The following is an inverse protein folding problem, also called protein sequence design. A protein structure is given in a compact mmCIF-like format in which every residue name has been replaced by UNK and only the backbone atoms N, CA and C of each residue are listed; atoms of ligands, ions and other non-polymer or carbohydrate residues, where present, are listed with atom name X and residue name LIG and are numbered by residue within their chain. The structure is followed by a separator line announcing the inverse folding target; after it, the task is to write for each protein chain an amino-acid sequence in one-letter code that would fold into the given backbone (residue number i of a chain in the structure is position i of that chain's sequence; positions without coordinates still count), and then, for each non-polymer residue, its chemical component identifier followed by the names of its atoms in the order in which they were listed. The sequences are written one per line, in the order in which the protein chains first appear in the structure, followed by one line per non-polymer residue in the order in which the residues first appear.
data_IF_656129045431
#
_entry.id   IF_656129045431
#
_cell.length_a   1.000
_cell.length_b   1.000
_cell.length_c   1.000
_cell.angle_alpha   90.00
_cell.angle_beta   90.00
_cell.angle_gamma   90.00
#
_symmetry.space_group_name_H-M   'P 1'
#
loop_
_entity.id
_entity.type
_entity.pdbx_description
1 polymer ?
#
# COMPACT_ATOMS: atom_id res chain seq x y z
N UNK A 1 28.02 -1.38 18.68
CA UNK A 1 28.73 -0.66 17.18
C UNK A 1 28.20 -1.53 16.72
N UNK A 2 27.38 -1.11 15.03
CA UNK A 2 27.17 -1.74 14.17
C UNK A 2 25.99 -3.16 14.17
N UNK A 3 25.14 -2.90 13.52
CA UNK A 3 24.71 -1.54 12.07
C UNK A 3 23.11 -2.01 12.09
N UNK A 4 22.28 -0.88 12.30
CA UNK A 4 21.17 -0.67 11.31
C UNK A 4 21.67 -0.88 9.84
N UNK A 5 21.61 -2.22 9.41
CA UNK A 5 21.58 -2.37 8.11
C UNK A 5 19.99 -2.46 7.77
N UNK A 6 19.67 -1.00 7.62
CA UNK A 6 18.48 -0.61 6.44
C UNK A 6 18.10 -2.01 5.91
N UNK A 7 16.93 -3.11 6.29
CA UNK A 7 16.25 -3.87 5.10
C UNK A 7 15.88 -2.93 4.39
N UNK A 8 16.18 -3.09 2.63
CA UNK A 8 15.50 -2.50 1.81
C UNK A 8 13.91 -3.56 1.55
N UNK A 9 13.37 -2.35 2.18
CA UNK A 9 11.97 -2.95 2.15
C UNK A 9 11.44 -3.05 0.41
N UNK A 10 11.65 -4.79 -0.06
CA UNK A 10 11.19 -4.88 -1.43
C UNK A 10 9.56 -4.43 -1.52
N UNK A 11 8.75 -3.47 -2.51
CA UNK A 11 7.44 -3.48 -2.61
C UNK A 11 7.33 -4.72 -3.87
N UNK A 12 5.89 -4.70 -3.58
CA UNK A 12 5.07 -5.93 -5.03
C UNK A 12 4.36 -4.96 -5.46
N UNK A 13 3.90 -4.71 -6.79
CA UNK A 13 3.54 -4.13 -8.01
C UNK A 13 2.42 -4.96 -8.90
N UNK A 14 1.25 -4.79 -9.25
CA UNK A 14 0.52 -4.76 -10.40
C UNK A 14 1.21 -3.86 -11.42
N UNK A 15 1.49 -4.69 -12.54
CA UNK A 15 1.68 -3.98 -13.61
C UNK A 15 0.60 -4.50 -14.74
N UNK A 16 0.11 -2.89 -15.63
CA UNK A 16 -1.45 -3.67 -16.70
C UNK A 16 -0.54 -2.69 -18.10
N UNK A 17 0.08 -2.99 -18.50
CA UNK A 17 0.78 -2.37 -19.60
C UNK A 17 -0.57 -1.78 -20.54
N UNK A 18 -0.75 -0.61 -21.14
CA UNK A 18 -1.86 -0.05 -22.16
C UNK A 18 -1.30 -0.21 -23.38
N UNK A 19 -1.99 -0.41 -24.44
CA UNK A 19 -1.31 -0.68 -25.60
C UNK A 19 -1.29 0.73 -26.24
N UNK A 20 -1.69 1.86 -26.25
CA UNK A 20 -1.56 3.09 -26.57
C UNK A 20 0.05 3.52 -25.54
N UNK A 21 0.28 2.79 -24.53
CA UNK A 21 1.08 3.47 -24.18
C UNK A 21 3.16 2.44 -24.06
N UNK A 22 2.84 1.16 -24.41
CA UNK A 22 3.53 0.64 -24.68
C UNK A 22 3.43 -0.77 -25.59
N UNK A 23 4.11 -0.70 -26.86
CA UNK A 23 4.19 -1.99 -27.46
C UNK A 23 4.46 -3.27 -26.50
N UNK A 24 3.03 -3.99 -26.21
CA UNK A 24 3.25 -5.05 -25.67
C UNK A 24 4.15 -6.33 -26.05
N UNK A 25 4.61 -6.43 -27.29
CA UNK A 25 5.65 -7.31 -27.82
C UNK A 25 6.73 -6.33 -27.22
N UNK A 26 7.55 -5.82 -27.84
CA UNK A 26 8.33 -5.00 -26.99
C UNK A 26 9.33 -4.92 -25.64
N UNK A 27 8.06 -4.81 -24.88
CA UNK A 27 7.88 -4.57 -23.45
C UNK A 27 8.17 -6.21 -23.05
N UNK A 28 7.47 -7.17 -23.35
CA UNK A 28 7.78 -8.52 -23.13
C UNK A 28 9.34 -8.80 -23.56
N UNK A 29 9.92 -8.62 -24.70
CA UNK A 29 11.33 -8.85 -25.11
C UNK A 29 11.89 -8.59 -23.96
N UNK A 30 12.08 -7.03 -24.17
CA UNK A 30 13.02 -6.19 -23.91
C UNK A 30 13.01 -5.68 -21.87
N UNK A 31 11.88 -5.98 -21.45
CA UNK A 31 11.27 -5.39 -20.05
C UNK A 31 11.41 -3.94 -19.61
N UNK A 32 11.33 -2.91 -21.12
CA UNK A 32 11.21 -1.46 -21.07
C UNK A 32 9.56 -1.39 -20.11
N UNK A 33 9.26 -1.34 -19.08
CA UNK A 33 8.01 -0.67 -18.35
C UNK A 33 8.04 0.72 -18.78
N UNK A 34 6.90 1.24 -18.72
CA UNK A 34 6.30 3.02 -19.27
C UNK A 34 4.83 2.58 -18.70
N UNK A 35 4.46 3.95 -18.25
CA UNK A 35 3.11 4.26 -17.86
C UNK A 35 2.37 5.37 -18.78
N UNK A 36 3.15 5.42 -20.03
CA UNK A 36 2.90 6.73 -20.71
C UNK A 36 2.61 8.22 -20.20
N UNK A 37 1.89 8.62 -20.31
CA UNK A 37 1.63 10.56 -20.65
C UNK A 37 2.87 11.32 -20.55
N UNK A 38 3.65 10.69 -21.32
CA UNK A 38 4.84 11.36 -22.35
C UNK A 38 4.53 12.85 -22.85
N UNK A 39 3.55 13.66 -22.62
CA UNK A 39 3.05 14.64 -22.04
C UNK A 39 3.51 15.42 -21.29
N UNK A 40 3.60 15.22 -20.46
CA UNK A 40 4.28 16.02 -19.33
C UNK A 40 5.86 15.49 -19.09
N UNK A 41 6.49 15.49 -19.98
CA UNK A 41 8.05 14.83 -20.12
C UNK A 41 8.69 13.84 -18.61
N UNK A 42 9.76 14.61 -18.62
CA UNK A 42 10.51 13.67 -17.72
C UNK A 42 10.03 13.86 -15.88
N UNK A 43 9.46 12.93 -15.38
CA UNK A 43 8.95 13.07 -14.28
C UNK A 43 9.55 12.92 -13.15
N UNK A 44 10.47 12.91 -13.15
CA UNK A 44 11.89 13.21 -11.86
C UNK A 44 12.06 14.97 -11.84
N UNK A 45 11.34 15.38 -12.78
CA UNK A 45 11.29 16.88 -12.45
C UNK A 45 10.37 17.69 -11.42
N UNK A 46 9.13 16.66 -10.85
CA UNK A 46 8.13 16.95 -10.35
C UNK A 46 8.67 16.99 -8.73
N UNK A 47 8.65 17.91 -7.89
CA UNK A 47 8.75 17.79 -6.46
C UNK A 47 7.09 17.44 -5.55
N UNK A 48 6.46 17.56 -6.18
CA UNK A 48 4.79 17.07 -5.27
C UNK A 48 3.88 16.58 -6.68
N UNK A 49 3.12 15.56 -5.86
CA UNK A 49 1.87 15.15 -6.67
C UNK A 49 1.17 16.85 -6.92
N UNK A 50 1.14 17.32 -6.33
CA UNK A 50 0.20 18.75 -6.60
C UNK A 50 0.80 19.24 -7.79
N UNK A 51 1.89 19.66 -8.27
CA UNK A 51 2.81 19.93 -9.55
C UNK A 51 2.44 19.43 -10.63
N UNK A 52 2.32 17.72 -10.48
CA UNK A 52 1.56 17.01 -11.57
C UNK A 52 0.48 16.82 -12.28
N UNK A 53 -0.75 17.49 -11.06
CA UNK A 53 -1.90 17.74 -11.20
C UNK A 53 -2.33 18.85 -11.50
N UNK A 54 -1.40 19.86 -11.32
CA UNK A 54 -1.65 20.72 -11.81
C UNK A 54 -1.24 20.98 -13.25
N UNK A 55 -0.06 20.52 -13.80
CA UNK A 55 0.38 20.22 -14.94
C UNK A 55 -0.75 19.35 -15.73
N UNK A 56 -1.36 18.30 -15.48
CA UNK A 56 -2.63 17.50 -16.32
C UNK A 56 -3.33 19.13 -16.34
N UNK A 57 -3.91 19.53 -15.42
CA UNK A 57 -4.91 20.19 -15.90
C UNK A 57 -4.84 21.48 -16.42
N UNK A 58 -3.41 21.72 -16.63
CA UNK A 58 -2.99 22.87 -17.60
C UNK A 58 -3.38 22.58 -19.24
N UNK A 59 -2.71 20.83 -19.12
CA UNK A 59 -2.30 20.16 -20.72
C UNK A 59 -3.61 19.89 -21.07
N UNK A 60 -5.21 19.53 -20.15
CA UNK A 60 -6.56 19.35 -20.46
C UNK A 60 -7.50 20.53 -20.50
N UNK A 61 -6.45 21.75 -19.99
CA UNK A 61 -7.59 23.01 -19.87
C UNK A 61 -8.59 22.87 -19.51
N UNK A 62 -8.63 22.17 -17.89
CA UNK A 62 -9.66 21.80 -17.07
C UNK A 62 -9.10 22.11 -15.54
N UNK A 63 -10.19 22.06 -14.43
CA UNK A 63 -9.98 22.32 -13.06
C UNK A 63 -10.20 20.65 -12.46
N UNK A 64 -9.91 19.55 -13.69
CA UNK A 64 -10.14 18.15 -12.98
C UNK A 64 -8.59 17.60 -11.87
N UNK A 65 -9.61 17.08 -11.04
CA UNK A 65 -8.38 15.98 -10.16
C UNK A 65 -7.68 15.31 -10.53
N UNK A 66 -6.98 14.80 -11.33
CA UNK A 66 -6.12 13.52 -11.81
C UNK A 66 -5.61 12.66 -10.81
N UNK A 67 -6.23 12.16 -9.42
CA UNK A 67 -5.50 11.36 -8.47
C UNK A 67 -5.09 10.11 -8.88
N UNK A 68 -5.95 9.36 -9.37
CA UNK A 68 -5.03 8.36 -9.99
C UNK A 68 -3.78 8.06 -11.53
N UNK A 69 -3.72 8.88 -12.26
CA UNK A 69 -3.32 9.36 -12.59
C UNK A 69 -1.73 9.36 -11.68
N UNK A 70 -1.72 11.26 -11.53
CA UNK A 70 -0.61 11.67 -10.46
C UNK A 70 -0.07 10.42 -9.22
N UNK A 71 -1.05 9.42 -8.99
CA UNK A 71 -0.80 8.51 -8.33
C UNK A 71 -0.09 7.67 -8.87
N UNK A 72 -0.25 7.07 -10.05
CA UNK A 72 1.01 6.48 -10.59
C UNK A 72 2.03 6.90 -11.38
N UNK A 73 2.19 7.93 -12.03
CA UNK A 73 3.04 8.91 -12.03
C UNK A 73 4.23 8.75 -10.86
N UNK A 74 3.84 9.69 -9.54
CA UNK A 74 4.40 9.43 -8.82
C UNK A 74 4.84 7.84 -8.26
N UNK A 75 4.08 7.03 -7.62
CA UNK A 75 4.91 5.44 -7.44
C UNK A 75 5.42 4.69 -8.66
N UNK A 76 5.46 5.29 -10.22
CA UNK A 76 6.19 5.03 -11.19
C UNK A 76 7.61 5.91 -11.09
N UNK A 77 7.63 6.85 -10.29
CA UNK A 77 9.00 7.64 -10.83
C UNK A 77 9.78 8.03 -9.62
N UNK A 78 8.57 7.61 -8.38
CA UNK A 78 9.77 7.90 -7.10
C UNK A 78 9.66 6.90 -5.89
N UNK A 79 8.69 6.05 -6.08
CA UNK A 79 8.63 5.08 -4.93
C UNK A 79 9.04 3.60 -5.88
N UNK A 80 8.89 3.23 -6.57
CA UNK A 80 9.28 2.13 -7.36
C UNK A 80 10.57 2.06 -7.74
N UNK A 81 11.65 1.53 -7.10
CA UNK A 81 12.94 1.21 -7.46
C UNK A 81 13.55 -0.12 -8.29
N UNK A 82 14.36 -0.15 -7.87
CA UNK A 82 15.56 -1.85 -7.89
C UNK A 82 14.96 -2.76 -7.24
N UNK A 83 14.71 -4.13 -7.03
CA UNK A 83 14.79 -5.38 -6.36
C UNK A 83 13.16 -4.62 -5.98
N UNK A 84 12.49 -4.00 -6.32
CA UNK A 84 10.73 -4.20 -6.02
C UNK A 84 10.21 -5.63 -7.09
N UNK A 85 9.53 -6.17 -6.91
CA UNK A 85 8.84 -7.54 -7.68
C UNK A 85 7.45 -6.92 -8.05
N UNK A 86 7.54 -7.01 -9.69
CA UNK A 86 5.95 -6.92 -10.38
C UNK A 86 5.66 -7.63 -11.23
N UNK A 87 4.43 -7.96 -11.12
CA UNK A 87 3.34 -8.82 -11.19
C UNK A 87 2.85 -8.43 -12.73
N UNK A 88 2.71 -8.93 -14.01
CA UNK A 88 2.38 -8.11 -15.19
C UNK A 88 1.44 -8.66 -15.70
N UNK A 89 0.16 -8.11 -15.63
CA UNK A 89 -1.02 -8.49 -16.41
C UNK A 89 -1.18 -8.06 -17.50
N UNK A 90 -1.77 -8.79 -17.87
CA UNK A 90 -2.76 -8.69 -19.94
C UNK A 90 -4.28 -8.60 -19.64
N UNK A 91 -4.70 -7.02 -19.92
CA UNK A 91 -6.23 -7.24 -19.48
C UNK A 91 -6.53 -7.33 -18.24
N UNK A 92 -8.32 -7.99 -17.92
CA UNK A 92 -8.19 -8.01 -16.64
C UNK A 92 -8.33 -9.45 -16.17
N UNK A 93 -7.91 -10.47 -16.92
CA UNK A 93 -7.96 -11.87 -16.46
C UNK A 93 -6.58 -12.72 -16.72
N UNK A 94 -5.59 -12.18 -17.30
CA UNK A 94 -4.29 -12.67 -17.46
C UNK A 94 -3.13 -11.98 -16.68
N UNK A 95 -2.24 -12.85 -16.49
CA UNK A 95 -1.08 -12.68 -16.04
C UNK A 95 0.18 -13.56 -16.64
N UNK A 96 0.99 -12.56 -17.48
CA UNK A 96 1.95 -12.97 -18.15
C UNK A 96 3.39 -12.99 -17.35
N UNK A 97 3.45 -12.83 -16.60
CA UNK A 97 4.38 -13.46 -15.85
C UNK A 97 5.10 -12.02 -14.58
N UNK A 98 6.36 -12.86 -14.27
CA UNK A 98 7.35 -11.50 -13.26
C UNK A 98 7.82 -11.26 -13.24
N UNK A 99 8.54 -10.63 -12.59
CA UNK A 99 9.97 -10.21 -12.82
C UNK A 99 10.51 -9.18 -12.04
N UNK A 100 11.48 -8.54 -11.62
CA UNK A 100 12.30 -7.66 -10.83
C UNK A 100 12.59 -6.58 -11.58
N UNK A 101 12.69 -5.23 -11.36
CA UNK A 101 13.08 -4.07 -11.48
C UNK A 101 14.05 -4.04 -11.05
N UNK A 102 15.05 -3.53 -12.06
CA UNK A 102 16.60 -3.85 -12.45
C UNK A 102 16.92 -2.16 -12.52
N UNK A 103 16.26 -0.78 -12.66
CA UNK A 103 16.38 0.15 -13.07
C UNK A 103 15.88 0.99 -11.47
N UNK A 104 16.58 2.18 -11.59
CA UNK A 104 15.42 3.35 -10.83
C UNK A 104 14.83 3.72 -12.41
N UNK A 105 13.89 4.94 -12.13
CA UNK A 105 13.57 5.91 -13.12
C UNK A 105 14.27 6.34 -14.00
N UNK A 106 14.08 6.48 -15.57
CA UNK A 106 14.94 7.02 -16.37
C UNK A 106 13.69 7.96 -17.15
N UNK A 107 14.25 9.06 -17.56
CA UNK A 107 13.63 9.80 -18.68
C UNK A 107 14.55 9.57 -20.22
N UNK A 108 14.57 8.88 -20.72
CA UNK A 108 14.92 8.63 -22.35
C UNK A 108 14.30 8.35 -23.58
N UNK A 109 14.51 8.93 -24.72
CA UNK A 109 13.92 8.71 -25.85
C UNK A 109 12.76 9.59 -25.81
N UNK A 110 12.17 10.66 -24.91
CA UNK A 110 10.58 11.30 -24.76
C UNK A 110 9.92 9.97 -24.08
N UNK A 111 10.47 9.43 -23.18
CA UNK A 111 9.81 8.16 -22.46
C UNK A 111 10.29 7.88 -20.83
N UNK A 112 9.64 7.84 -20.17
CA UNK A 112 9.33 7.80 -18.88
C UNK A 112 9.54 6.03 -18.69
N UNK A 113 10.91 5.56 -18.44
CA UNK A 113 11.02 4.20 -18.07
C UNK A 113 11.44 3.57 -16.73
N UNK A 114 11.21 2.51 -16.78
CA UNK A 114 11.96 1.33 -15.76
C UNK A 114 12.34 0.04 -15.97
N UNK A 115 13.21 -0.68 -15.95
CA UNK A 115 13.59 -1.78 -16.80
C UNK A 115 13.63 -3.04 -15.64
N UNK A 116 12.98 -3.73 -16.42
CA UNK A 116 12.54 -4.73 -15.21
C UNK A 116 13.14 -6.16 -16.42
N UNK A 117 14.01 -7.35 -15.49
CA UNK A 117 14.38 -8.45 -15.49
C UNK A 117 12.95 -9.55 -15.04
N UNK A 118 12.64 -9.87 -16.31
CA UNK A 118 11.44 -10.92 -16.26
C UNK A 118 12.33 -12.33 -15.22
N UNK A 119 11.60 -13.49 -14.52
CA UNK A 119 11.73 -14.46 -13.89
C UNK A 119 11.01 -15.15 -14.30
N UNK A 120 10.21 -15.14 -14.59
CA UNK A 120 8.78 -16.16 -15.51
C UNK A 120 8.25 -15.50 -16.42
N UNK A 121 7.59 -16.33 -17.87
CA UNK A 121 6.61 -15.53 -18.71
C UNK A 121 5.96 -17.02 -19.14
N UNK A 122 4.87 -16.91 -19.62
CA UNK A 122 3.80 -17.48 -19.13
C UNK A 122 2.33 -16.83 -19.61
N UNK A 123 1.15 -17.86 -19.41
CA UNK A 123 -0.34 -17.11 -19.19
C UNK A 123 -0.81 -17.81 -18.34
N UNK A 124 -1.53 -16.96 -17.21
CA UNK A 124 -2.20 -17.84 -15.84
C UNK A 124 -3.27 -16.61 -15.75
N UNK A 125 -4.23 -17.48 -15.10
CA UNK A 125 -5.45 -16.67 -14.63
C UNK A 125 -5.22 -16.45 -13.50
N UNK A 126 -5.66 -14.51 -13.53
CA UNK A 126 -5.88 -13.84 -12.27
C UNK A 126 -6.31 -14.75 -11.02
N UNK A 127 -5.96 -14.86 -9.87
CA UNK A 127 -6.11 -15.59 -8.67
C UNK A 127 -7.20 -14.53 -8.22
N UNK A 128 -6.97 -13.38 -8.12
CA UNK A 128 -8.23 -12.29 -7.62
C UNK A 128 -8.77 -11.44 -8.45
N UNK A 129 -9.78 -10.34 -7.95
CA UNK A 129 -10.29 -9.64 -8.77
C UNK A 129 -9.41 -8.16 -8.43
N UNK A 130 -8.99 -8.10 -9.67
CA UNK A 130 -7.81 -6.66 -9.70
C UNK A 130 -8.10 -5.34 -10.27
N UNK A 131 -8.11 -4.35 -9.55
CA UNK A 131 -8.59 -2.73 -10.43
C UNK A 131 -8.28 -2.76 -11.60
N UNK A 132 -8.64 -1.75 -12.36
CA UNK A 132 -8.64 -1.35 -13.74
C UNK A 132 -7.57 -0.16 -13.87
N UNK A 133 -6.57 -0.48 -12.50
CA UNK A 133 -5.45 0.45 -12.85
C UNK A 133 -4.07 -0.03 -14.01
N UNK A 134 -3.47 1.24 -14.23
CA UNK A 134 -2.07 0.61 -14.61
C UNK A 134 -0.68 0.27 -13.82
N UNK A 135 -0.52 0.82 -12.90
CA UNK A 135 0.29 0.54 -11.74
C UNK A 135 -0.39 0.28 -10.55
N UNK A 136 -0.38 -0.62 -9.67
CA UNK A 136 -0.86 -0.81 -8.17
C UNK A 136 0.00 -1.47 -7.56
N UNK A 137 0.45 -0.70 -6.01
CA UNK A 137 1.02 -1.11 -4.98
C UNK A 137 0.22 -1.80 -4.59
N UNK A 138 1.06 -3.33 -4.48
CA UNK A 138 0.23 -4.54 -3.45
C UNK A 138 0.88 -4.85 -2.26
N UNK A 139 2.01 -4.04 -1.70
CA UNK A 139 3.33 -4.48 -0.70
C UNK A 139 2.17 -4.58 -0.03
N UNK A 140 1.17 -4.04 0.66
CA UNK A 140 0.13 -3.87 2.25
C UNK A 140 -0.74 -5.60 2.07
N UNK A 141 -0.54 -6.10 1.14
CA UNK A 141 -2.07 -7.28 0.54
C UNK A 141 -1.31 -8.39 0.45
N UNK A 142 -1.16 -9.01 1.70
CA UNK A 142 0.05 -10.19 1.48
C UNK A 142 -0.70 -11.14 1.50
N UNK A 143 -1.62 -11.36 1.30
CA UNK A 143 -2.45 -12.29 0.77
C UNK A 143 -2.85 -12.10 -0.82
N UNK A 144 -2.79 -11.21 -1.16
CA UNK A 144 -2.58 -10.95 -2.47
C UNK A 144 -1.07 -11.48 -3.09
N UNK A 145 -0.21 -11.06 -2.60
CA UNK A 145 0.99 -11.59 -2.76
C UNK A 145 1.09 -13.32 -2.92
N UNK A 146 0.53 -13.57 -1.90
CA UNK A 146 0.99 -15.08 -1.63
C UNK A 146 0.15 -15.62 -2.85
N UNK A 147 -1.41 -14.99 -3.11
CA UNK A 147 -1.63 -15.89 -4.52
C UNK A 147 -0.92 -15.54 -6.03
N UNK A 148 -0.53 -14.47 -5.77
CA UNK A 148 0.59 -14.62 -6.95
C UNK A 148 1.95 -15.17 -6.57
N UNK A 149 2.61 -15.88 -5.68
CA UNK A 149 3.51 -16.60 -5.56
C UNK A 149 3.30 -17.77 -5.59
N UNK A 150 1.85 -18.23 -5.21
CA UNK A 150 1.41 -19.44 -5.78
C UNK A 150 0.55 -19.88 -6.81
N UNK A 151 0.91 -19.31 -7.71
CA UNK A 151 0.63 -19.40 -9.70
C UNK A 151 1.77 -19.48 -10.08
N UNK A 152 3.20 -19.18 -9.45
CA UNK A 152 4.32 -19.14 -9.92
C UNK A 152 5.59 -20.53 -9.45
N UNK A 153 4.87 -21.48 -8.78
CA UNK A 153 5.33 -22.00 -8.26
C UNK A 153 6.61 -21.50 -6.96
N UNK A 154 6.85 -20.91 -7.06
CA UNK A 154 8.32 -20.26 -6.57
C UNK A 154 8.51 -20.81 -5.45
N UNK A 155 8.75 -22.15 -5.34
CA UNK A 155 9.78 -22.60 -4.22
C UNK A 155 11.16 -21.34 -4.08
N UNK A 156 11.52 -20.96 -3.21
CA UNK A 156 12.26 -20.24 -2.61
C UNK A 156 13.56 -20.78 -2.60
N UNK A 157 13.75 -21.36 -2.80
CA UNK A 157 15.97 -22.05 -2.58
C UNK A 157 16.45 -20.95 -2.66
N UNK A 158 16.55 -20.52 -1.15
CA UNK A 158 17.93 -19.63 -1.09
C UNK A 158 18.08 -18.62 -1.80
N UNK A 159 18.08 -17.28 -0.73
CA UNK A 159 18.70 -15.85 -0.38
C UNK A 159 18.42 -14.50 -0.80
N UNK A 160 16.84 -14.56 -1.53
CA UNK A 160 15.90 -13.60 -1.25
C UNK A 160 14.56 -13.43 -0.88
N UNK A 161 14.58 -13.81 0.75
CA UNK A 161 13.54 -13.39 1.53
C UNK A 161 13.16 -12.55 1.16
N UNK A 162 11.81 -12.59 0.03
CA UNK A 162 10.67 -12.08 0.13
C UNK A 162 10.33 -12.03 1.46
N UNK A 163 10.59 -10.52 2.26
CA UNK A 163 10.08 -10.28 3.13
C UNK A 163 8.93 -9.85 3.44
N UNK A 164 7.84 -11.47 3.07
CA UNK A 164 6.64 -11.45 3.96
C UNK A 164 7.04 -10.75 5.22
N UNK A 165 6.67 -9.31 5.43
CA UNK A 165 6.35 -8.63 6.74
C UNK A 165 5.32 -9.52 7.33
N UNK A 166 6.20 -10.73 8.02
CA UNK A 166 5.76 -12.02 8.82
C UNK A 166 6.10 -11.23 10.27
N UNK A 167 4.79 -10.64 10.05
CA UNK A 167 4.09 -9.86 11.45
C UNK A 167 4.64 -11.11 12.11
N UNK A 168 5.38 -10.44 13.05
CA UNK A 168 5.39 -11.04 14.43
C UNK A 168 4.03 -11.65 15.09
N UNK A 169 4.08 -13.41 15.27
CA UNK A 169 2.56 -13.89 15.44
C UNK A 169 2.87 -13.49 17.27
N UNK A 170 1.56 -12.85 17.45
CA UNK A 170 1.10 -12.12 18.73
C UNK A 170 -0.03 -12.84 18.91
N UNK A 171 -0.28 -13.78 20.38
CA UNK A 171 -1.14 -14.42 20.61
C UNK A 171 -2.30 -14.14 21.97
N UNK A 172 -3.05 -14.46 22.49
CA UNK A 172 -3.69 -14.18 23.65
C UNK A 172 -2.72 -14.51 25.02
N UNK A 173 -2.26 -15.55 24.90
CA UNK A 173 -0.90 -15.75 25.99
C UNK A 173 0.16 -14.53 25.93
N UNK A 174 0.84 -14.17 24.96
CA UNK A 174 1.75 -13.26 25.04
C UNK A 174 1.11 -11.94 25.57
N UNK A 175 -0.09 -11.46 24.91
CA UNK A 175 -0.73 -10.52 25.58
C UNK A 175 -1.18 -10.12 27.02
N UNK A 176 -1.57 -11.55 28.00
CA UNK A 176 -1.88 -11.57 28.78
C UNK A 176 -0.44 -11.53 29.48
N UNK A 177 0.82 -12.00 28.96
CA UNK A 177 1.97 -11.82 29.61
C UNK A 177 2.69 -9.86 29.54
N UNK A 178 2.30 -9.67 28.25
CA UNK A 178 2.46 -7.90 28.30
C UNK A 178 1.59 -7.04 29.46
N UNK A 179 0.47 -7.42 29.75
CA UNK A 179 -0.22 -6.72 29.93
C UNK A 179 -1.13 -7.62 31.25
N UNK A 180 -0.89 -6.51 32.75
CA UNK A 180 -2.08 -7.11 33.86
C UNK A 180 -3.03 -7.08 33.99
N UNK A 181 -3.70 -8.35 32.86
CA UNK A 181 -5.23 -8.67 33.06
C UNK A 181 -4.87 -10.28 33.19
N UNK A 182 -5.91 -10.58 33.44
CA UNK A 182 -6.93 -11.97 34.14
C UNK A 182 -7.06 -12.51 32.53
N UNK A 183 -7.57 -14.04 32.23
CA UNK A 183 -7.90 -14.67 31.07
C UNK A 183 -9.46 -14.48 30.85
N UNK A 184 -10.13 -14.17 32.28
CA UNK A 184 -11.21 -14.12 31.86
C UNK A 184 -11.75 -12.78 31.51
N UNK A 185 -11.23 -11.34 31.88
CA UNK A 185 -11.14 -9.96 31.75
C UNK A 185 -10.78 -9.87 30.02
N UNK A 186 -9.73 -10.36 30.02
CA UNK A 186 -9.57 -10.51 28.52
C UNK A 186 -10.69 -11.07 27.22
N UNK A 187 -10.77 -12.38 27.87
CA UNK A 187 -11.82 -12.82 26.81
C UNK A 187 -13.18 -12.15 26.82
N UNK A 188 -13.63 -11.66 27.86
CA UNK A 188 -14.49 -10.50 28.23
C UNK A 188 -14.83 -9.39 27.20
N UNK A 189 -13.60 -9.06 27.16
CA UNK A 189 -12.84 -7.71 26.53
C UNK A 189 -13.13 -7.86 24.60
N UNK A 190 -12.57 -9.25 24.18
CA UNK A 190 -12.48 -9.35 23.35
C UNK A 190 -14.18 -9.51 22.81
N UNK A 191 -14.94 -10.02 23.36
CA UNK A 191 -16.25 -10.77 22.81
C UNK A 191 -17.00 -9.45 22.66
N UNK A 192 -16.73 -8.26 23.92
CA UNK A 192 -17.62 -7.11 23.73
C UNK A 192 -17.03 -5.62 22.63
N UNK A 193 -15.59 -6.23 21.85
CA UNK A 193 -14.97 -5.75 20.99
C UNK A 193 -15.93 -6.29 19.79
N UNK A 194 -15.83 -7.63 19.66
CA UNK A 194 -16.34 -8.13 18.46
C UNK A 194 -18.05 -7.95 18.26
N UNK A 195 -18.62 -7.84 19.34
CA UNK A 195 -20.15 -7.47 19.40
C UNK A 195 -20.24 -6.49 18.68
N UNK A 196 -19.88 -5.37 19.67
CA UNK A 196 -20.00 -3.69 19.76
C UNK A 196 -19.38 -3.03 18.77
N UNK A 197 -18.14 -3.24 18.62
CA UNK A 197 -17.12 -3.14 17.26
C UNK A 197 -16.29 -1.67 17.89
N UNK A 198 -16.88 -0.90 19.23
CA UNK A 198 -16.45 -0.43 20.03
C UNK A 198 -16.26 -0.43 21.23
N UNK A 199 -15.27 -0.19 22.45
CA UNK A 199 -14.78 -0.19 23.62
C UNK A 199 -14.41 0.89 24.14
N UNK A 200 -14.85 1.51 25.43
CA UNK A 200 -13.74 2.93 25.97
C UNK A 200 -12.91 2.35 27.33
N UNK A 201 -11.92 3.00 27.28
CA UNK A 201 -11.09 2.46 28.32
C UNK A 201 -10.96 3.30 29.00
N UNK A 202 -11.42 3.55 30.62
CA UNK A 202 -11.45 4.31 31.41
C UNK A 202 -10.09 3.66 32.33
N UNK A 203 -9.70 4.91 32.91
CA UNK A 203 -8.57 4.65 34.05
C UNK A 203 -7.51 5.98 33.98
N UNK A 204 -6.84 6.13 35.04
CA UNK A 204 -5.68 7.22 35.25
C UNK A 204 -4.82 7.38 34.24
N UNK A 205 -4.21 8.53 33.94
CA UNK A 205 -3.53 8.60 33.23
C UNK A 205 -1.93 7.81 33.75
N UNK A 206 -0.97 6.98 32.69
CA UNK A 206 -0.09 6.38 33.06
C UNK A 206 -0.19 4.67 33.45
N UNK A 207 -1.69 4.70 33.67
CA UNK A 207 -1.64 2.81 33.43
C UNK A 207 -1.42 1.66 32.82
N UNK A 208 -1.68 2.12 31.18
CA UNK A 208 -0.96 1.65 30.32
C UNK A 208 -2.00 1.59 29.19
N UNK A 209 -3.52 2.06 29.37
CA UNK A 209 -4.69 1.96 28.41
C UNK A 209 -4.03 1.84 26.82
N UNK A 210 -3.66 2.56 26.98
CA UNK A 210 -3.08 2.70 24.98
C UNK A 210 -2.13 1.60 25.10
N UNK A 211 -1.46 1.29 25.54
CA UNK A 211 -0.23 -0.07 25.76
C UNK A 211 -1.16 -1.17 25.84
N UNK A 212 -2.22 -1.47 26.61
CA UNK A 212 -3.20 -2.45 26.05
C UNK A 212 -4.28 -2.43 25.19
N UNK A 213 -4.62 -1.69 24.65
CA UNK A 213 -5.64 -1.36 23.65
C UNK A 213 -4.25 -1.66 22.12
N UNK A 214 -3.43 -1.48 22.18
CA UNK A 214 -2.88 -1.62 20.64
C UNK A 214 -2.10 -2.95 20.82
N UNK A 215 -1.67 -4.47 22.25
CA UNK A 215 -1.42 -5.11 21.76
C UNK A 215 -2.69 -6.34 22.02
N UNK A 216 -3.87 -5.73 22.47
CA UNK A 216 -5.28 -6.16 22.28
C UNK A 216 -5.41 -6.08 20.75
N UNK A 217 -5.50 -5.53 20.06
CA UNK A 217 -5.63 -5.00 18.86
C UNK A 217 -4.76 -6.14 17.56
N UNK A 218 -3.66 -6.45 18.20
CA UNK A 218 -2.33 -7.32 17.72
C UNK A 218 -3.09 -9.03 18.21
N UNK A 219 -3.53 -9.40 19.37
CA UNK A 219 -3.54 -10.47 20.07
C UNK A 219 -4.95 -11.15 19.31
N UNK A 220 -5.99 -9.93 18.90
CA UNK A 220 -7.15 -10.20 18.51
C UNK A 220 -6.66 -10.62 16.69
N UNK A 221 -5.86 -9.93 16.11
CA UNK A 221 -5.30 -9.98 14.65
C UNK A 221 -4.17 -11.53 15.01
N UNK A 222 -3.92 -12.04 16.02
CA UNK A 222 -2.81 -13.26 16.05
C UNK A 222 -1.50 -12.38 14.95
N UNK A 223 -1.40 -11.54 15.00
CA UNK A 223 0.15 -10.81 14.76
C UNK A 223 -0.06 -9.27 14.92
N UNK A 224 1.34 -9.37 15.07
CA UNK A 224 1.73 -7.39 15.70
C UNK A 224 1.85 -6.54 14.27
N UNK A 225 0.51 -6.78 13.02
CA UNK A 225 0.47 -5.58 12.05
C UNK A 225 0.09 -4.36 12.50
N UNK A 226 1.33 -3.94 12.31
CA UNK A 226 1.03 -2.15 13.09
C UNK A 226 0.33 -0.94 11.58
N UNK A 227 -0.09 -1.38 10.47
CA UNK A 227 -0.66 -0.66 9.61
C UNK A 227 -2.34 -1.35 9.42
N UNK A 228 -2.92 -2.79 9.98
CA UNK A 228 -3.84 -2.52 10.48
C UNK A 228 -4.29 -2.05 11.71
N UNK A 229 -3.60 -1.16 12.54
CA UNK A 229 -3.38 -0.54 13.87
C UNK A 229 -3.81 0.78 13.71
N UNK A 230 -4.54 1.73 13.71
CA UNK A 230 -4.19 3.20 13.93
C UNK A 230 -4.63 4.14 15.12
N UNK A 231 -3.42 4.32 15.18
CA UNK A 231 -3.87 5.08 16.60
C UNK A 231 -3.49 6.61 16.34
N UNK A 232 -4.92 7.42 16.66
CA UNK A 232 -4.77 8.88 16.64
C UNK A 232 -4.77 9.20 18.61
N UNK A 233 -4.70 10.69 18.54
CA UNK A 233 -4.57 11.59 20.06
C UNK A 233 -5.35 12.42 19.78
N UNK A 234 -6.77 13.02 20.09
CA UNK A 234 -7.78 13.80 20.10
C UNK A 234 -6.73 15.25 21.25
N UNK A 235 -6.94 16.25 20.34
CA UNK A 235 -6.29 17.66 21.34
C UNK A 235 -6.80 18.78 21.11
N UNK A 236 -7.27 19.71 21.57
CA UNK A 236 -7.92 20.95 21.19
C UNK A 236 -7.70 21.49 19.91
N UNK A 237 -7.01 21.43 18.96
CA UNK A 237 -6.73 21.59 17.78
C UNK A 237 -7.35 20.55 16.43
N UNK A 238 -7.68 19.60 17.11
CA UNK A 238 -8.03 18.00 16.39
C UNK A 238 -9.49 18.84 15.67
N UNK A 239 -9.72 19.10 14.50
CA UNK A 239 -10.94 19.37 13.74
C UNK A 239 -11.37 18.01 13.28
N UNK A 240 -12.82 18.36 12.92
CA UNK A 240 -13.77 16.85 12.58
C UNK A 240 -13.22 17.03 11.11
N UNK A 241 -12.42 17.85 10.20
CA UNK A 241 -11.94 18.11 9.10
C UNK A 241 -10.19 17.04 9.34
N UNK A 242 -9.93 16.51 10.21
CA UNK A 242 -8.89 15.87 10.30
C UNK A 242 -8.78 14.84 11.20
N UNK A 243 -10.26 14.47 11.07
CA UNK A 243 -10.48 13.09 11.42
C UNK A 243 -11.44 12.24 10.08
N UNK A 244 -12.36 13.05 9.57
CA UNK A 244 -13.48 12.17 8.60
C UNK A 244 -13.20 12.84 7.07
N UNK A 245 -13.40 14.46 7.33
CA UNK A 245 -13.46 14.64 5.74
C UNK A 245 -13.62 16.55 6.12
N UNK A 246 -13.11 17.20 5.42
CA UNK A 246 -13.53 18.50 5.43
C UNK A 246 -12.94 19.49 4.11
N UNK A 247 -13.42 20.85 4.16
CA UNK A 247 -12.53 21.65 3.06
C UNK A 247 -10.99 22.53 4.08
N UNK A 248 -10.27 22.60 3.28
CA UNK A 248 -9.28 23.37 3.62
C UNK A 248 -9.04 24.40 3.00
N UNK A 249 -8.16 25.83 3.18
CA UNK A 249 -7.78 26.93 2.70
C UNK A 249 -6.70 26.21 1.83
N UNK A 250 -6.93 26.61 0.50
CA UNK A 250 -5.67 26.86 -0.69
C UNK A 250 -5.54 28.17 -1.00
N UNK A 251 -4.02 28.46 -1.38
CA UNK A 251 -3.79 29.77 -2.20
C UNK A 251 -4.98 30.17 -3.30
N UNK A 252 -5.45 29.04 -3.58
CA UNK A 252 -6.64 29.71 -4.91
C UNK A 252 -8.12 29.34 -4.34
N UNK A 253 -8.32 28.36 -3.39
CA UNK A 253 -9.65 28.76 -3.00
C UNK A 253 -9.77 27.69 -1.62
N UNK A 254 -10.81 26.53 -2.14
CA UNK A 254 -10.66 25.57 -0.84
C UNK A 254 -10.68 24.26 -1.42
N UNK A 255 -10.44 23.29 -0.77
CA UNK A 255 -10.16 21.62 -1.26
C UNK A 255 -10.49 20.98 -0.31
N UNK A 256 -11.33 19.44 -1.06
CA UNK A 256 -11.59 18.72 0.09
C UNK A 256 -10.49 17.44 0.35
N UNK A 257 -10.40 17.80 1.67
CA UNK A 257 -9.32 16.76 2.25
C UNK A 257 -9.91 15.58 2.91
N UNK A 258 -9.23 14.38 3.00
CA UNK A 258 -9.90 13.28 3.62
C UNK A 258 -9.28 12.90 5.18
N UNK A 259 -10.01 12.81 6.16
CA UNK A 259 -9.15 12.51 7.72
C UNK A 259 -8.87 11.53 7.70
N UNK A 260 -7.79 11.19 8.86
CA UNK A 260 -7.35 10.23 9.06
C UNK A 260 -7.85 8.75 9.39
N UNK A 261 -9.56 9.07 10.20
CA UNK A 261 -10.51 7.92 10.26
C UNK A 261 -11.16 7.34 8.72
N UNK A 262 -11.66 8.76 7.56
CA UNK A 262 -11.74 8.08 6.73
C UNK A 262 -10.82 7.26 5.54
N UNK A 263 -9.65 7.70 5.47
CA UNK A 263 -8.49 6.93 4.93
C UNK A 263 -8.16 5.84 5.38
N UNK A 264 -8.17 5.31 6.91
CA UNK A 264 -8.44 4.19 7.47
C UNK A 264 -9.49 3.40 6.89
N UNK A 265 -11.10 3.52 6.94
CA UNK A 265 -11.72 3.25 6.56
C UNK A 265 -11.99 2.56 5.10
N UNK A 266 -11.23 3.26 4.30
CA UNK A 266 -10.96 2.89 3.22
C UNK A 266 -9.97 1.98 2.81
N UNK A 267 -9.06 1.95 3.58
CA UNK A 267 -7.77 0.66 3.27
C UNK A 267 -8.72 -0.40 3.81
N UNK A 268 -9.08 -0.68 5.03
CA UNK A 268 -10.18 -1.76 5.05
C UNK A 268 -10.99 -2.43 4.59
N UNK A 269 -11.77 -0.95 3.77
CA UNK A 269 -13.10 -1.75 2.72
C UNK A 269 -11.62 -2.55 1.88
N UNK A 270 -10.64 -2.28 1.12
CA UNK A 270 -9.85 -2.97 0.25
C UNK A 270 -9.49 -4.00 0.66
N UNK A 271 -9.14 -4.11 2.11
CA UNK A 271 -9.11 -5.77 2.37
C UNK A 271 -10.12 -6.27 3.43
N UNK A 272 -11.00 -6.39 3.30
CA UNK A 272 -12.66 -6.30 3.97
C UNK A 272 -12.63 -7.76 4.69
N UNK A 273 -11.34 -9.38 4.56
CA UNK A 273 -11.53 -10.19 5.35
C UNK A 273 -10.52 -9.84 6.29
N UNK A 274 -9.90 -9.21 6.65
CA UNK A 274 -9.35 -8.68 7.78
C UNK A 274 -9.59 -7.58 8.76
N UNK A 275 -9.20 -8.14 10.02
CA UNK A 275 -10.00 -6.96 11.32
C UNK A 275 -8.81 -5.78 11.04
N UNK A 276 -9.66 -4.86 10.96
CA UNK A 276 -9.00 -3.31 11.55
C UNK A 276 -8.94 -2.55 12.91
N UNK A 277 -8.54 -1.95 13.61
CA UNK A 277 -8.32 -1.48 14.86
C UNK A 277 -8.20 0.14 14.27
N UNK A 278 -8.99 0.82 15.10
CA UNK A 278 -8.93 2.30 15.06
C UNK A 278 -8.69 2.61 16.56
#
# INVERSE_FOLDING_TARGET
IDADKDLEVVNYWIYSPKPQDVDFASFIENGEMSIGYNELEDFSKYASKEEINQKLQQLNHNQHHYIHTVNAIWEFSKEMKRGDIVYVKKGQTDIVGWGVVSSNHQYKNDKNIIQLVWKEKGNWKIPIKTLNKTLTKITPYSETIRKFNELFSVEHSDGLVATQTTYPVYTAEQFLDDVFMNEEDYDTLVQLIRRKKNVILQGPPGVGKTYAAKRLAYSMMGVKDKERVKLVQFHQSYAYEDFVMGYRPTETGFELRTGAFYNFCKQAEEDSEKDYFF
#
